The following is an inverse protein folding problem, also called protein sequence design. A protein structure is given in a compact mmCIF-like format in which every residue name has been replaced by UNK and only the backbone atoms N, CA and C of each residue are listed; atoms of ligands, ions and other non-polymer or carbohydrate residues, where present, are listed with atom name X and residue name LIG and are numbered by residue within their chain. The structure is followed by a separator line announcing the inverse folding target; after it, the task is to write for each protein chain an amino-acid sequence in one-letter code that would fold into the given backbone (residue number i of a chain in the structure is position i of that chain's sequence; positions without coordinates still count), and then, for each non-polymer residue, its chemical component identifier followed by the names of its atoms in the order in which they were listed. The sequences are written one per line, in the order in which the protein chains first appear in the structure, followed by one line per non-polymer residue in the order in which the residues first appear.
data_IF_734803295680
#
_entry.id   IF_734803295680
#
_cell.length_a   1.000
_cell.length_b   1.000
_cell.length_c   1.000
_cell.angle_alpha   90.00
_cell.angle_beta   90.00
_cell.angle_gamma   90.00
#
_symmetry.space_group_name_H-M   'P 1'
#
loop_
_entity.id
_entity.type
_entity.pdbx_description
1 polymer ?
#
# COMPACT_ATOMS: atom_id res chain seq x y z
N UNK A 1 12.68 3.53 -15.57
CA UNK A 1 11.86 2.57 -16.42
C UNK A 1 9.95 2.80 -16.61
N UNK A 2 9.68 2.37 -17.66
CA UNK A 2 8.08 3.01 -18.26
C UNK A 2 6.71 1.80 -17.94
N UNK A 3 5.84 2.09 -17.42
CA UNK A 3 4.89 1.18 -17.15
C UNK A 3 3.94 1.17 -18.49
N UNK A 4 3.34 -0.02 -18.89
CA UNK A 4 2.15 -0.03 -19.63
C UNK A 4 1.14 1.06 -18.63
N UNK A 5 -0.01 1.59 -19.21
CA UNK A 5 -1.11 2.27 -18.67
C UNK A 5 -1.92 1.35 -18.22
N UNK A 6 -1.84 1.48 -16.77
CA UNK A 6 -2.76 0.73 -15.73
C UNK A 6 -3.21 1.36 -14.69
N UNK A 7 -3.99 0.63 -13.83
CA UNK A 7 -4.83 1.24 -12.65
C UNK A 7 -5.15 3.09 -12.71
N UNK A 8 -5.66 2.97 -14.23
CA UNK A 8 -5.73 4.86 -14.45
C UNK A 8 -7.69 4.48 -13.59
N UNK A 9 -7.29 6.17 -13.44
CA UNK A 9 -8.68 6.53 -12.19
C UNK A 9 -10.02 6.34 -12.88
N UNK A 10 -10.87 5.77 -12.23
CA UNK A 10 -12.35 5.89 -12.27
C UNK A 10 -12.71 4.70 -13.70
N UNK A 11 -11.68 4.08 -13.88
CA UNK A 11 -11.83 2.37 -14.78
C UNK A 11 -11.50 1.37 -14.03
N UNK A 12 -12.07 0.31 -15.01
CA UNK A 12 -11.96 -1.41 -13.97
C UNK A 12 -10.39 -1.54 -13.91
N UNK A 13 -9.27 -0.86 -14.53
CA UNK A 13 -8.26 -1.66 -14.07
C UNK A 13 -7.86 -1.25 -12.59
N UNK A 14 -8.42 0.21 -12.08
CA UNK A 14 -7.94 0.99 -10.85
C UNK A 14 -8.89 0.24 -9.83
N UNK A 15 -10.13 -0.92 -10.20
CA UNK A 15 -10.73 -1.30 -8.90
C UNK A 15 -10.01 -2.53 -8.29
N UNK A 16 -10.53 -2.86 -6.96
CA UNK A 16 -10.01 -3.78 -6.57
C UNK A 16 -10.58 -4.88 -6.78
N UNK A 17 -9.62 -6.52 -6.80
CA UNK A 17 -10.20 -7.66 -6.96
C UNK A 17 -11.63 -7.58 -6.26
N UNK A 18 -12.40 -8.79 -6.79
CA UNK A 18 -14.08 -8.87 -6.14
C UNK A 18 -13.85 -9.60 -5.15
N UNK A 19 -12.52 -10.67 -4.91
CA UNK A 19 -12.52 -11.32 -3.68
C UNK A 19 -11.94 -10.12 -2.69
N UNK A 20 -10.96 -9.32 -2.42
CA UNK A 20 -10.66 -8.61 -1.87
C UNK A 20 -11.53 -7.74 -1.53
N UNK A 21 -12.21 -7.11 -2.08
CA UNK A 21 -13.45 -6.44 -2.20
C UNK A 21 -14.54 -6.71 -0.91
N UNK A 22 -14.74 -8.32 -1.43
CA UNK A 22 -15.93 -8.72 -0.41
C UNK A 22 -15.48 -9.22 0.93
N UNK A 23 -13.69 -9.55 1.10
CA UNK A 23 -13.22 -9.82 2.25
C UNK A 23 -13.05 -8.51 3.58
N UNK A 24 -13.01 -7.36 2.77
CA UNK A 24 -12.47 -5.81 3.22
C UNK A 24 -14.12 -5.31 3.67
N UNK A 25 -15.36 -5.78 2.76
CA UNK A 25 -16.39 -5.01 3.06
C UNK A 25 -17.11 -6.12 4.46
N UNK A 26 -16.51 -7.71 4.30
CA UNK A 26 -17.01 -8.75 5.62
C UNK A 26 -16.05 -8.07 6.92
N UNK A 27 -14.89 -7.25 6.96
CA UNK A 27 -14.28 -6.82 7.91
C UNK A 27 -14.79 -5.33 8.42
N UNK A 28 -15.74 -4.65 7.21
CA UNK A 28 -16.23 -3.28 7.62
C UNK A 28 -16.97 -3.80 8.58
N UNK A 29 -18.12 -4.63 8.11
CA UNK A 29 -19.41 -5.10 8.33
C UNK A 29 -19.37 -5.85 10.17
N UNK A 30 -17.56 -6.33 10.42
CA UNK A 30 -17.46 -6.59 11.74
C UNK A 30 -17.11 -5.47 12.24
N UNK A 31 -17.37 -4.37 12.14
CA UNK A 31 -16.35 -3.21 13.15
C UNK A 31 -15.21 -3.24 12.58
N UNK A 32 -14.32 -3.59 12.14
CA UNK A 32 -12.89 -3.47 11.99
C UNK A 32 -12.95 -2.21 10.88
N UNK A 33 -12.02 -1.31 10.98
CA UNK A 33 -11.36 -0.31 10.54
C UNK A 33 -11.11 -0.60 8.97
N UNK A 34 -11.94 -0.23 8.07
CA UNK A 34 -10.63 -0.02 7.11
C UNK A 34 -10.45 1.24 6.16
N UNK A 35 -9.26 1.23 5.73
CA UNK A 35 -9.35 2.42 5.00
C UNK A 35 -8.18 2.44 3.99
N UNK A 36 -9.07 3.50 2.61
CA UNK A 36 -8.42 3.17 1.29
C UNK A 36 -7.61 4.36 1.09
N UNK A 37 -6.52 4.48 1.32
CA UNK A 37 -5.42 5.20 0.86
C UNK A 37 -4.64 5.00 -0.83
N UNK A 38 -5.07 6.20 -1.80
CA UNK A 38 -4.64 5.91 -3.00
C UNK A 38 -3.12 6.90 -2.85
N UNK A 39 -2.94 6.67 -3.92
CA UNK A 39 -1.15 7.02 -4.24
C UNK A 39 -1.11 6.68 -5.67
N UNK A 40 -0.25 8.43 -6.34
CA UNK A 40 0.28 8.07 -7.77
C UNK A 40 -0.73 8.91 -8.37
N UNK A 41 -1.73 9.85 -7.56
CA UNK A 41 -2.60 10.66 -8.21
C UNK A 41 -2.50 11.60 -9.25
N UNK A 42 -1.05 12.35 -8.66
CA UNK A 42 -0.28 13.41 -9.35
C UNK A 42 0.65 12.90 -10.36
N UNK A 43 0.29 13.50 -11.64
CA UNK A 43 0.94 13.36 -13.49
C UNK A 43 2.48 13.64 -13.21
N UNK A 44 2.65 13.97 -12.45
CA UNK A 44 4.64 14.53 -12.14
C UNK A 44 4.82 13.54 -11.34
N UNK A 45 4.55 12.69 -10.45
CA UNK A 45 5.09 12.22 -9.41
C UNK A 45 4.79 10.88 -9.34
N UNK A 46 5.36 9.21 -9.46
CA UNK A 46 4.96 7.73 -9.26
C UNK A 46 4.86 7.80 -7.51
N UNK A 47 4.47 6.88 -7.13
CA UNK A 47 4.27 6.72 -5.66
C UNK A 47 4.34 5.10 -6.01
N UNK A 48 5.58 4.52 -5.73
CA UNK A 48 5.18 3.04 -5.57
C UNK A 48 4.92 2.66 -4.01
N UNK A 49 5.12 3.63 -3.11
CA UNK A 49 5.12 3.71 -1.50
C UNK A 49 3.73 4.31 -0.80
N UNK A 50 2.90 3.40 -0.26
CA UNK A 50 1.68 3.73 0.12
C UNK A 50 2.14 4.86 1.18
N UNK A 51 3.23 5.19 1.61
CA UNK A 51 3.64 6.68 2.44
C UNK A 51 3.90 7.93 1.98
N UNK A 52 4.39 7.47 0.71
CA UNK A 52 4.83 8.85 0.00
C UNK A 52 5.56 8.82 -1.85
N UNK A 53 5.24 9.67 -2.16
CA UNK A 53 6.08 10.02 -4.08
C UNK A 53 7.49 9.33 -3.82
N UNK A 54 7.98 8.64 -4.81
CA UNK A 54 9.00 8.11 -4.90
C UNK A 54 10.05 9.51 -4.27
N UNK A 55 10.56 10.44 -4.93
CA UNK A 55 10.89 11.67 -4.51
C UNK A 55 10.72 12.22 -2.65
N UNK A 56 9.83 11.77 -2.36
CA UNK A 56 9.25 12.15 -1.09
C UNK A 56 9.15 13.44 -1.32
N UNK A 57 7.92 13.70 -1.73
CA UNK A 57 7.58 15.68 -1.95
C UNK A 57 5.99 15.48 -1.45
N UNK A 58 5.47 14.49 -1.88
CA UNK A 58 4.24 14.55 -1.99
C UNK A 58 3.58 13.02 -0.43
N UNK A 59 3.30 13.28 0.43
CA UNK A 59 2.99 11.89 1.61
C UNK A 59 1.33 11.88 1.22
N UNK A 60 0.98 10.86 1.51
CA UNK A 60 -0.15 10.22 1.36
C UNK A 60 -0.85 10.17 3.12
N UNK A 61 -2.28 10.29 2.82
CA UNK A 61 -3.12 9.82 4.09
C UNK A 61 -2.39 9.21 4.93
N UNK A 62 -1.62 8.08 4.71
CA UNK A 62 -1.15 7.15 5.34
C UNK A 62 -0.37 7.68 6.61
N UNK A 63 0.21 8.42 6.43
CA UNK A 63 1.11 8.98 7.11
C UNK A 63 0.29 9.33 8.81
N UNK A 64 -0.52 9.96 8.51
CA UNK A 64 -1.75 10.89 9.27
C UNK A 64 -2.39 9.60 10.19
N UNK A 65 -2.92 8.45 9.18
CA UNK A 65 -3.45 7.12 9.91
C UNK A 65 -2.39 6.45 10.80
N UNK A 66 -0.88 6.11 10.26
CA UNK A 66 -0.37 5.51 11.40
C UNK A 66 0.14 6.21 12.46
N UNK A 67 0.30 7.61 12.03
CA UNK A 67 1.23 8.29 13.42
C UNK A 67 0.29 9.52 14.17
N UNK A 68 -1.46 9.99 13.37
CA UNK A 68 -2.19 10.82 14.27
C UNK A 68 -2.16 10.33 15.75
N UNK A 69 -3.19 11.17 16.35
CA UNK A 69 -3.72 11.29 17.51
C UNK A 69 -4.55 10.56 18.23
N UNK A 70 -3.86 8.83 17.80
CA UNK A 70 -5.02 7.94 18.03
C UNK A 70 -4.11 6.97 19.72
N UNK A 71 -5.62 6.79 20.17
CA UNK A 71 -5.75 6.05 21.40
C UNK A 71 -4.29 5.45 21.78
N UNK A 72 -4.53 4.48 20.76
CA UNK A 72 -3.19 3.52 20.67
C UNK A 72 -2.19 3.63 19.47
N UNK A 73 -0.89 4.06 19.87
CA UNK A 73 -0.14 3.99 18.49
C UNK A 73 0.04 2.35 17.93
N UNK A 74 0.38 3.09 16.42
CA UNK A 74 0.30 1.42 15.53
C UNK A 74 2.03 1.15 15.65
N UNK A 75 2.35 -0.06 15.90
CA UNK A 75 3.68 -0.19 16.42
C UNK A 75 4.68 -1.22 15.43
N UNK A 76 3.46 -2.21 14.89
CA UNK A 76 3.58 -3.22 14.04
C UNK A 76 2.95 -3.01 12.35
N UNK A 77 3.58 -3.04 11.68
CA UNK A 77 2.77 -3.42 10.21
C UNK A 77 3.03 -4.39 9.31
N UNK A 78 2.05 -5.56 9.13
CA UNK A 78 2.01 -6.94 7.92
C UNK A 78 2.01 -6.21 6.36
N UNK A 79 2.67 -5.92 5.51
CA UNK A 79 2.70 -5.57 4.30
C UNK A 79 2.66 -6.67 3.45
N UNK A 80 1.37 -6.82 2.40
CA UNK A 80 0.87 -8.13 1.84
C UNK A 80 0.32 -7.24 0.97
N UNK A 81 0.31 -7.94 -0.35
CA UNK A 81 -0.06 -8.06 -1.89
C UNK A 81 1.08 -7.86 -3.29
N UNK A 82 0.85 -6.42 -3.81
CA UNK A 82 1.55 -6.38 -4.71
C UNK A 82 1.97 -4.82 -5.13
N UNK A 83 3.40 -4.96 -5.88
CA UNK A 83 4.31 -5.98 -6.39
C UNK A 83 5.24 -6.11 -5.44
N UNK A 84 5.86 -7.17 -4.94
CA UNK A 84 6.70 -7.96 -3.93
C UNK A 84 7.79 -6.62 -4.29
N UNK A 85 8.30 -6.78 -5.40
CA UNK A 85 9.77 -5.74 -5.98
C UNK A 85 9.71 -4.47 -6.17
N UNK A 86 8.29 -3.88 -5.99
CA UNK A 86 7.45 -2.18 -6.23
C UNK A 86 6.98 -1.58 -5.16
N UNK A 87 5.62 -1.92 -4.85
CA UNK A 87 4.80 -1.36 -4.24
C UNK A 87 4.79 -1.80 -3.18
N UNK A 88 5.15 -3.04 -3.01
CA UNK A 88 5.33 -3.91 -1.09
C UNK A 88 6.85 -3.24 -0.72
N UNK A 89 7.82 -3.77 -1.66
CA UNK A 89 8.84 -3.57 -0.89
C UNK A 89 9.12 -1.67 -0.22
N UNK A 90 9.00 -0.80 -1.51
CA UNK A 90 8.68 0.59 -0.69
C UNK A 90 8.10 0.96 0.29
N UNK A 91 6.86 0.08 0.26
CA UNK A 91 6.16 0.28 1.69
C UNK A 91 6.75 -0.23 2.52
N UNK A 92 7.29 -1.34 2.58
CA UNK A 92 8.11 -2.22 3.75
C UNK A 92 9.07 -1.37 4.54
N UNK A 93 10.31 -1.10 3.50
CA UNK A 93 11.22 -0.10 3.97
C UNK A 93 10.98 1.37 4.15
N UNK A 94 9.87 1.90 4.01
CA UNK A 94 9.36 3.10 4.79
C UNK A 94 8.78 3.11 5.89
N UNK A 95 8.07 1.73 5.89
CA UNK A 95 7.76 1.49 7.45
C UNK A 95 8.56 1.47 8.35
N UNK A 96 9.75 0.91 8.11
CA UNK A 96 10.92 0.52 8.47
C UNK A 96 11.44 2.20 8.55
N UNK A 97 11.39 2.74 7.91
CA UNK A 97 11.88 3.89 8.06
C UNK A 97 11.90 4.83 8.93
N UNK A 98 10.31 4.54 9.41
CA UNK A 98 9.47 5.70 10.26
C UNK A 98 9.24 4.75 11.97
N UNK A 99 10.43 3.38 11.66
CA UNK A 99 10.56 2.86 13.29
C UNK A 99 9.49 1.88 13.54
N UNK A 100 8.33 1.71 12.02
CA UNK A 100 7.43 0.24 12.61
C UNK A 100 8.09 -0.82 12.14
N UNK A 101 7.81 -1.84 13.32
CA UNK A 101 8.50 -3.08 13.15
C UNK A 101 7.40 -4.12 11.90
N UNK A 102 7.85 -4.07 10.72
CA UNK A 102 7.43 -4.30 9.59
C UNK A 102 7.47 -5.75 9.04
N UNK A 103 6.76 -6.57 8.96
CA UNK A 103 6.64 -8.02 9.09
C UNK A 103 6.17 -7.91 6.88
N UNK A 104 6.82 -9.19 6.36
CA UNK A 104 6.45 -9.23 4.72
C UNK A 104 5.95 -10.54 4.86
N UNK A 105 4.97 -11.25 5.00
CA UNK A 105 4.52 -12.64 4.76
C UNK A 105 4.72 -13.35 3.42
N UNK A 106 5.91 -14.18 3.19
CA UNK A 106 6.32 -14.51 1.67
C UNK A 106 5.15 -15.12 0.86
N UNK A 107 4.40 -15.91 1.66
CA UNK A 107 3.06 -16.66 0.77
C UNK A 107 1.93 -15.45 0.56
N UNK A 108 2.07 -14.37 0.76
CA UNK A 108 1.34 -13.52 0.62
C UNK A 108 1.57 -12.02 -0.19
N UNK A 109 2.20 -12.32 -0.97
CA UNK A 109 3.28 -11.15 -1.94
C UNK A 109 3.71 -11.66 -3.28
N UNK A 110 3.63 -11.15 -4.33
CA UNK A 110 3.81 -11.91 -5.24
C UNK A 110 4.69 -10.36 -6.04
N UNK A 111 6.10 -10.57 -7.10
CA UNK A 111 6.70 -9.62 -7.66
C UNK A 111 5.81 -9.94 -9.40
N UNK A 112 6.35 -8.69 -9.40
CA UNK A 112 6.22 -8.31 -11.10
C UNK A 112 7.17 -9.16 -12.05
N UNK A 113 8.62 -9.30 -12.00
CA UNK A 113 9.58 -9.94 -11.87
C UNK A 113 9.72 -11.28 -11.30
N UNK A 114 9.93 -12.22 -11.79
CA UNK A 114 9.80 -13.80 -12.10
C UNK A 114 11.55 -13.75 -11.61
N UNK A 115 12.12 -12.75 -10.52
CA UNK A 115 13.75 -13.29 -10.34
C UNK A 115 12.79 -14.56 -8.92
N UNK A 116 13.48 -15.97 -8.81
CA UNK A 116 13.32 -16.47 -8.00
C UNK A 116 14.02 -15.85 -6.89
N UNK A 117 13.93 -15.52 -5.75
CA UNK A 117 14.35 -14.88 -4.49
C UNK A 117 13.70 -15.97 -3.62
#
# INVERSE_FOLDING_TARGET
MMWPVHCVQETHGAELDSTVRAALDAKEASGTPVHYVKKGEDSNFDSYSAFASNEYILFTELTSLLFGAQPHAISTVVVVGLATDYCVMSTAVDAAKFGLRTLVPKDCVRGVRLRNI
#
